data_IF_470066127218
#
_entry.id   IF_470066127218
#
_cell.length_a   1.000
_cell.length_b   1.000
_cell.length_c   1.000
_cell.angle_alpha   90.00
_cell.angle_beta   90.00
_cell.angle_gamma   90.00
#
_symmetry.space_group_name_H-M   'P 1'
#
loop_
_entity.id
_entity.type
_entity.pdbx_description
1 polymer ?
#
# COMPACT_ATOMS: atom_id res chain seq x y z
N UNK A 1 3.86 8.28 10.70
CA UNK A 1 4.21 7.30 11.76
C UNK A 1 3.30 6.09 11.54
N UNK A 2 2.33 6.15 12.64
CA UNK A 2 1.08 5.21 12.80
C UNK A 2 0.31 4.91 11.38
N UNK A 3 -0.23 5.52 10.58
CA UNK A 3 -0.81 4.86 9.45
C UNK A 3 0.20 3.83 8.15
N UNK A 4 1.39 4.25 8.03
CA UNK A 4 2.30 3.76 7.52
C UNK A 4 2.84 2.24 7.99
N UNK A 5 2.66 2.08 9.53
CA UNK A 5 2.86 0.82 10.49
C UNK A 5 1.50 0.14 10.30
N UNK A 6 0.36 0.64 10.10
CA UNK A 6 -0.75 0.14 9.79
C UNK A 6 -0.82 -0.81 8.82
N UNK A 7 -0.46 -0.20 7.67
CA UNK A 7 -0.30 -0.52 6.21
C UNK A 7 0.54 -1.62 6.26
N UNK A 8 2.04 -1.51 6.81
CA UNK A 8 2.73 -2.47 6.84
C UNK A 8 2.11 -3.84 7.62
N UNK A 9 1.28 -3.61 8.82
CA UNK A 9 0.57 -4.28 9.35
C UNK A 9 -0.23 -5.29 8.30
N UNK A 10 -0.89 -5.03 7.85
CA UNK A 10 -2.17 -4.99 6.78
C UNK A 10 -1.60 -6.11 5.60
N UNK A 11 -0.20 -5.52 5.01
CA UNK A 11 0.47 -6.12 3.70
C UNK A 11 1.01 -7.20 4.31
N UNK A 12 1.59 -7.32 5.60
CA UNK A 12 2.14 -8.46 6.38
C UNK A 12 1.02 -9.66 6.24
N UNK A 13 -0.03 -9.37 6.74
CA UNK A 13 -1.42 -10.07 7.07
C UNK A 13 -1.96 -10.86 5.71
N UNK A 14 -2.52 -9.75 4.55
CA UNK A 14 -2.99 -9.98 3.72
C UNK A 14 -2.31 -10.64 2.66
N UNK A 15 -0.77 -10.22 2.65
CA UNK A 15 -0.72 -10.48 1.04
C UNK A 15 0.66 -11.18 1.55
N UNK A 16 1.69 -11.09 2.29
CA UNK A 16 2.67 -11.48 2.59
C UNK A 16 3.14 -12.80 3.29
N UNK A 17 1.83 -13.35 4.88
CA UNK A 17 1.40 -14.45 4.34
C UNK A 17 1.11 -15.37 4.04
N UNK A 18 0.48 -15.60 2.75
CA UNK A 18 -0.23 -16.11 1.44
C UNK A 18 1.59 -16.62 1.01
N UNK A 19 2.30 -15.98 0.88
CA UNK A 19 3.30 -16.34 -0.11
C UNK A 19 4.04 -16.94 0.77
N UNK A 20 4.69 -16.55 1.88
CA UNK A 20 5.45 -17.06 2.85
C UNK A 20 4.77 -18.43 3.43
N UNK A 21 3.63 -18.80 3.51
CA UNK A 21 2.99 -20.21 3.64
C UNK A 21 3.45 -21.02 2.37
N UNK A 22 3.03 -20.27 1.50
CA UNK A 22 3.42 -21.21 0.01
C UNK A 22 4.66 -21.74 0.19
N UNK A 23 5.97 -20.66 0.26
CA UNK A 23 7.36 -21.11 0.02
C UNK A 23 7.51 -21.91 1.48
N UNK A 24 7.17 -22.08 2.52
CA UNK A 24 7.02 -23.22 3.76
C UNK A 24 6.71 -24.36 3.02
N UNK A 25 5.59 -24.45 2.22
CA UNK A 25 5.14 -25.67 1.94
C UNK A 25 5.94 -26.33 0.55
N UNK A 26 6.24 -25.68 -0.10
CA UNK A 26 7.51 -25.85 -1.09
C UNK A 26 8.69 -26.55 -0.39
N UNK A 27 9.09 -25.72 0.70
CA UNK A 27 9.79 -26.54 1.57
C UNK A 27 10.08 -27.98 2.34
N UNK A 28 8.44 -27.66 2.68
CA UNK A 28 8.57 -29.35 3.29
C UNK A 28 8.37 -30.21 2.53
N UNK A 29 7.31 -30.00 1.19
CA UNK A 29 7.11 -31.46 1.17
C UNK A 29 7.21 -31.15 -0.97
N UNK A 30 7.59 -29.86 -1.42
CA UNK A 30 8.65 -29.67 -2.65
C UNK A 30 10.11 -29.80 -2.90
N UNK A 31 10.99 -30.05 -1.51
CA UNK A 31 12.41 -30.05 -1.67
C UNK A 31 13.21 -28.95 -1.89
N UNK A 32 12.45 -27.70 -2.02
CA UNK A 32 13.04 -26.23 -1.71
C UNK A 32 14.14 -25.98 -0.74
N UNK A 33 15.26 -25.56 -0.88
CA UNK A 33 16.34 -25.44 -0.13
C UNK A 33 16.88 -24.12 0.19
N UNK A 34 16.22 -23.52 1.02
CA UNK A 34 16.44 -21.81 0.94
C UNK A 34 18.11 -21.47 1.20
N UNK A 35 18.63 -22.35 1.72
CA UNK A 35 20.20 -22.09 1.48
C UNK A 35 21.12 -22.33 0.50
N UNK A 36 20.33 -22.93 -0.65
CA UNK A 36 20.90 -22.74 -2.60
C UNK A 36 20.32 -21.67 -3.02
N UNK A 37 21.24 -20.60 -3.18
CA UNK A 37 21.51 -19.80 -4.18
C UNK A 37 20.34 -19.99 -5.82
N UNK A 38 20.90 -21.24 -5.90
CA UNK A 38 19.90 -21.41 -7.49
C UNK A 38 18.44 -21.61 -7.30
N UNK A 39 18.21 -22.31 -5.50
CA UNK A 39 16.37 -22.06 -5.25
C UNK A 39 16.21 -20.96 -5.25
N UNK A 40 16.73 -20.13 -4.39
CA UNK A 40 16.53 -18.62 -4.53
C UNK A 40 16.30 -18.27 -5.52
N UNK A 41 17.27 -18.54 -6.62
CA UNK A 41 17.04 -17.93 -7.97
C UNK A 41 16.00 -17.94 -9.38
N UNK A 42 15.91 -19.48 -9.07
CA UNK A 42 14.66 -20.47 -9.95
C UNK A 42 12.83 -19.78 -8.78
N UNK A 43 12.98 -19.51 -7.42
CA UNK A 43 11.99 -19.31 -6.78
C UNK A 43 11.67 -17.44 -7.17
N UNK A 44 12.46 -16.93 -7.56
CA UNK A 44 12.51 -15.53 -8.59
C UNK A 44 12.21 -15.45 -10.09
N UNK A 45 12.48 -16.32 -10.38
CA UNK A 45 12.34 -16.55 -11.76
C UNK A 45 10.97 -16.87 -12.04
N UNK A 46 10.43 -18.23 -11.49
CA UNK A 46 8.99 -18.62 -11.73
C UNK A 46 7.84 -17.55 -10.85
N UNK A 47 8.16 -17.08 -9.59
CA UNK A 47 7.34 -16.58 -8.78
C UNK A 47 7.31 -15.28 -8.72
N UNK A 48 8.53 -14.80 -8.64
CA UNK A 48 8.33 -13.05 -9.08
C UNK A 48 7.63 -12.01 -9.89
N UNK A 49 6.99 -12.36 -10.88
CA UNK A 49 6.61 -12.06 -11.42
C UNK A 49 4.86 -12.34 -11.14
N UNK A 50 4.27 -13.29 -10.43
CA UNK A 50 3.16 -13.52 -9.96
C UNK A 50 2.96 -12.94 -8.54
N UNK A 51 4.31 -12.62 -7.59
CA UNK A 51 4.41 -11.89 -6.33
C UNK A 51 3.93 -10.07 -6.84
N UNK A 52 4.88 -10.15 -7.50
CA UNK A 52 4.37 -8.87 -8.05
C UNK A 52 2.69 -8.78 -8.54
N UNK A 53 2.44 -8.67 -9.12
CA UNK A 53 0.98 -9.07 -9.82
C UNK A 53 -0.12 -9.12 -8.69
N UNK A 54 0.24 -9.98 -7.76
CA UNK A 54 -0.63 -10.17 -6.36
C UNK A 54 -0.44 -9.53 -5.58
N UNK A 55 0.37 -8.56 -5.31
CA UNK A 55 1.11 -7.20 -4.96
C UNK A 55 0.34 -5.89 -5.17
N UNK A 56 0.32 -5.71 -6.83
CA UNK A 56 -0.41 -4.76 -7.32
C UNK A 56 -1.89 -4.69 -7.12
N UNK A 57 -2.56 -5.75 -7.39
CA UNK A 57 -3.88 -6.38 -6.88
C UNK A 57 -4.26 -6.42 -6.09
N UNK A 58 -3.84 -6.62 -4.54
CA UNK A 58 -3.71 -6.43 -3.00
C UNK A 58 -3.51 -4.38 -2.73
N UNK A 59 -2.54 -4.19 -3.39
CA UNK A 59 -2.46 -2.41 -3.57
C UNK A 59 -3.52 -2.23 -3.90
N UNK A 60 -4.56 -2.09 -4.83
CA UNK A 60 -5.83 -1.57 -5.77
C UNK A 60 -7.08 -1.68 -5.18
N UNK A 61 -6.83 -3.11 -4.49
CA UNK A 61 -7.94 -3.24 -3.25
C UNK A 61 -8.00 -3.03 -2.21
N UNK A 62 -6.55 -2.58 -1.32
CA UNK A 62 -6.46 -1.69 -0.58
C UNK A 62 -6.94 -0.49 -0.07
N UNK A 63 -6.44 0.22 -1.61
CA UNK A 63 -6.55 2.07 -1.59
C UNK A 63 -8.26 1.44 -2.02
N UNK A 64 -8.66 1.13 -2.82
CA UNK A 64 -10.59 1.28 -2.69
C UNK A 64 -11.02 1.19 -1.59
N UNK A 65 -10.91 -0.01 -0.07
CA UNK A 65 -11.52 -0.31 0.81
C UNK A 65 -11.98 0.99 1.67
N UNK A 66 -12.59 0.50 2.51
CA UNK A 66 -13.34 1.54 2.93
C UNK A 66 -13.01 1.28 4.53
N UNK A 67 -12.11 2.69 4.83
CA UNK A 67 -11.97 2.48 6.69
C UNK A 67 -12.48 3.25 7.10
N UNK A 68 -13.37 2.78 7.96
CA UNK A 68 -13.94 3.35 9.16
C UNK A 68 -13.50 4.23 10.40
N UNK A 69 -14.11 4.91 10.22
CA UNK A 69 -13.01 6.41 11.50
C UNK A 69 -14.08 6.28 12.29
N UNK A 70 -13.72 6.17 13.84
CA UNK A 70 -14.45 6.96 15.18
C UNK A 70 -16.21 7.61 14.54
N UNK A 71 -15.59 8.63 13.99
CA UNK A 71 -17.04 9.73 13.69
C UNK A 71 -18.10 9.14 12.95
N UNK A 72 -18.26 7.55 12.27
CA UNK A 72 -18.87 7.32 11.43
C UNK A 72 -19.19 7.26 10.14
N UNK A 73 -18.15 7.99 9.99
CA UNK A 73 -17.36 8.34 8.50
C UNK A 73 -16.83 7.07 8.17
N UNK A 74 -16.96 6.39 6.48
CA UNK A 74 -16.04 5.60 6.12
C UNK A 74 -15.65 5.71 4.61
N UNK A 75 -14.40 5.94 4.65
CA UNK A 75 -13.59 6.45 3.51
C UNK A 75 -12.67 5.47 3.15
N UNK A 76 -12.18 5.82 1.81
CA UNK A 76 -11.17 5.04 1.31
C UNK A 76 -9.67 5.53 1.24
N UNK A 77 -8.76 4.98 1.32
CA UNK A 77 -7.60 5.65 1.37
C UNK A 77 -7.41 6.40 -0.01
N UNK A 78 -8.04 6.53 -1.26
CA UNK A 78 -8.35 7.06 -2.62
C UNK A 78 -9.17 7.92 -1.91
N UNK A 79 -10.16 8.04 -1.51
CA UNK A 79 -10.93 9.36 -1.25
C UNK A 79 -10.25 10.40 -0.03
N UNK A 80 -9.48 9.86 0.91
CA UNK A 80 -8.93 10.47 1.90
C UNK A 80 -7.36 11.50 1.36
N UNK A 81 -6.87 10.72 0.12
CA UNK A 81 -5.81 11.29 -1.05
C UNK A 81 -6.45 12.71 -2.03
N UNK A 82 -7.63 12.46 -2.21
CA UNK A 82 -8.43 13.42 -2.97
C UNK A 82 -9.07 14.54 -2.48
N UNK A 83 -9.86 14.05 -1.07
CA UNK A 83 -10.09 15.37 0.10
C UNK A 83 -9.23 16.01 0.35
N UNK A 84 -7.76 15.36 0.71
CA UNK A 84 -6.85 15.74 1.38
C UNK A 84 -6.10 17.00 -0.23
N UNK A 85 -6.13 16.47 -0.81
CA UNK A 85 -5.61 17.27 -2.52
C UNK A 85 -6.94 18.57 -2.59
N UNK A 86 -7.78 18.84 -2.35
CA UNK A 86 -8.90 19.17 -2.84
C UNK A 86 -8.72 20.22 -1.48
N UNK A 87 -8.98 20.09 -0.34
CA UNK A 87 -8.31 21.25 0.82
C UNK A 87 -7.20 21.43 0.63
N UNK A 88 -6.10 20.92 0.27
CA UNK A 88 -4.70 21.65 0.22
C UNK A 88 -4.68 22.75 -0.74
N UNK A 89 -5.53 22.23 -1.93
CA UNK A 89 -5.23 22.98 -3.30
C UNK A 89 -6.49 24.36 -2.65
N UNK A 90 -7.34 23.86 -2.13
CA UNK A 90 -8.36 25.19 -2.07
C UNK A 90 -7.55 26.31 -1.01
N UNK A 91 -6.71 25.53 0.00
CA UNK A 91 -5.66 26.69 0.64
C UNK A 91 -4.71 27.12 0.41
N UNK A 92 -3.99 26.54 -0.58
CA UNK A 92 -2.67 27.17 -1.45
C UNK A 92 -3.63 28.35 -2.45
N UNK A 93 -4.41 28.23 -3.02
CA UNK A 93 -5.38 29.26 -3.81
C UNK A 93 -6.02 30.11 -2.43
N UNK A 94 -6.07 29.64 -1.93
CA UNK A 94 -6.57 31.20 -0.40
C UNK A 94 -5.08 31.84 -0.26
N UNK A 95 -4.10 30.82 0.06
CA UNK A 95 -3.16 31.58 0.02
C UNK A 95 -2.60 32.35 -0.78
N UNK A 96 -2.69 31.62 -2.40
CA UNK A 96 -1.74 32.55 -3.38
C UNK A 96 -2.67 33.98 -3.84
N UNK A 97 -4.35 33.55 -3.89
CA UNK A 97 -5.30 34.87 -3.31
C UNK A 97 -4.95 36.08 -2.67
N UNK A 98 -4.51 35.40 -1.52
CA UNK A 98 -4.65 36.66 -0.21
C UNK A 98 -2.72 37.54 -0.63
N UNK A 99 -1.76 36.35 -1.32
CA UNK A 99 -1.11 37.24 -1.72
C UNK A 99 -0.70 38.12 -2.84
N UNK A 100 -1.78 38.26 -3.78
CA UNK A 100 -2.15 38.67 -5.01
C UNK A 100 -2.94 40.12 -4.28
N UNK A 101 -3.81 39.93 -3.12
CA UNK A 101 -4.94 41.00 -2.77
C UNK A 101 -4.18 41.58 -1.69
N UNK A 102 -2.30 41.25 -1.35
CA UNK A 102 -1.58 42.42 -0.58
C UNK A 102 -1.55 43.35 -1.60
N UNK A 103 -1.82 44.80 -1.58
CA UNK A 103 -1.33 46.02 -2.07
C UNK A 103 -0.16 46.38 -1.54
N UNK A 104 0.88 46.66 -2.53
CA UNK A 104 1.66 47.37 -2.18
C UNK A 104 1.83 48.55 -1.42
N UNK A 105 2.11 48.36 -0.20
CA UNK A 105 2.28 50.02 0.80
C UNK A 105 3.70 49.74 1.00
#
# INVERSE_FOLDING_TARGET
>A
NIRIEHLWCDVTRGFGRKWSNFFLSLEYSGGLRPDLDAHIWLLHHLFLPAINQDAAEWARAWNEHKIRFDNDRTLSPRDLFFFGMTENGLQDLKATLKHKMMPII
#
